data_IF_492045514140
#
_entry.id   IF_492045514140
#
_cell.length_a   1.000
_cell.length_b   1.000
_cell.length_c   1.000
_cell.angle_alpha   90.00
_cell.angle_beta   90.00
_cell.angle_gamma   90.00
#
_symmetry.space_group_name_H-M   'P 1'
#
loop_
_entity.id
_entity.type
_entity.pdbx_description
1 polymer ?
#
# COMPACT_ATOMS: atom_id res chain seq x y z
N UNK A 1 -33.07 -1.06 -10.10
CA UNK A 1 -31.92 -0.76 -9.23
C UNK A 1 -30.74 -0.13 -9.44
N UNK A 2 -31.06 1.37 -8.56
CA UNK A 2 -29.32 2.03 -9.09
C UNK A 2 -28.38 1.37 -8.54
N UNK A 3 -26.99 0.97 -9.56
CA UNK A 3 -26.17 0.64 -9.09
C UNK A 3 -25.29 0.92 -8.84
N UNK A 4 -24.83 1.78 -7.62
CA UNK A 4 -23.46 2.27 -7.26
C UNK A 4 -22.04 1.47 -8.07
N UNK A 5 -21.57 1.71 -8.60
CA UNK A 5 -20.59 1.67 -8.86
C UNK A 5 -18.98 2.14 -8.30
N UNK A 6 -18.35 1.28 -8.20
CA UNK A 6 -17.18 1.84 -7.30
C UNK A 6 -16.40 2.76 -8.58
N UNK A 7 -16.22 4.26 -8.03
CA UNK A 7 -15.70 5.00 -9.16
C UNK A 7 -14.05 4.84 -8.51
N UNK A 8 -13.31 5.21 -9.74
CA UNK A 8 -11.96 5.63 -9.93
C UNK A 8 -11.34 6.42 -8.68
N UNK A 9 -11.61 7.39 -7.96
CA UNK A 9 -11.36 8.35 -7.58
C UNK A 9 -11.41 7.95 -5.90
N UNK A 10 -12.45 6.92 -5.20
CA UNK A 10 -12.42 6.01 -4.43
C UNK A 10 -11.69 5.02 -4.05
N UNK A 11 -11.62 4.31 -5.43
CA UNK A 11 -9.84 3.58 -5.46
C UNK A 11 -8.91 3.80 -4.88
N UNK A 12 -8.26 5.49 -5.98
CA UNK A 12 -7.37 5.69 -5.26
C UNK A 12 -7.52 6.63 -4.02
N UNK A 13 -8.09 7.17 -3.39
CA UNK A 13 -8.52 7.50 -2.17
C UNK A 13 -7.87 6.75 -1.17
N UNK A 14 -8.83 5.52 -1.44
CA UNK A 14 -8.40 3.85 -0.96
C UNK A 14 -7.04 3.53 -0.27
N UNK A 15 -6.48 4.08 -1.58
CA UNK A 15 -5.28 3.29 -1.51
C UNK A 15 -4.06 4.17 -0.94
N UNK A 16 -4.26 5.84 -0.87
CA UNK A 16 -3.77 6.93 -0.43
C UNK A 16 -4.14 6.44 1.14
N UNK A 17 -5.26 6.04 1.17
CA UNK A 17 -5.71 6.32 2.84
C UNK A 17 -4.50 4.97 3.92
N UNK A 18 -4.42 3.76 2.87
CA UNK A 18 -3.95 2.89 3.38
C UNK A 18 -2.43 3.36 3.62
N UNK A 19 -1.81 3.93 2.49
CA UNK A 19 -0.78 4.00 2.72
C UNK A 19 -0.23 5.10 4.10
N UNK A 20 -1.09 6.13 3.59
CA UNK A 20 -0.90 7.00 5.37
C UNK A 20 -0.87 6.15 6.18
N UNK A 21 -1.86 5.00 6.43
CA UNK A 21 -2.13 4.52 8.17
C UNK A 21 -0.93 3.82 8.03
N UNK A 22 0.02 3.34 7.07
CA UNK A 22 1.16 2.46 7.04
C UNK A 22 1.98 2.81 7.56
N UNK A 23 2.06 4.47 7.09
CA UNK A 23 3.55 5.07 7.35
C UNK A 23 3.32 5.63 8.75
N UNK A 24 1.68 5.97 9.39
CA UNK A 24 1.29 6.02 10.69
C UNK A 24 1.85 5.34 11.84
N UNK A 25 2.01 3.67 11.58
CA UNK A 25 2.02 2.78 12.04
C UNK A 25 0.99 1.70 12.39
N UNK A 26 0.17 1.99 11.74
CA UNK A 26 -0.70 1.12 11.48
C UNK A 26 -0.25 -0.18 10.89
N UNK A 27 -0.56 -1.45 11.49
CA UNK A 27 -0.49 -2.68 10.62
C UNK A 27 -1.47 -3.15 9.74
N UNK A 28 -1.43 -2.81 8.89
CA UNK A 28 -2.63 -3.43 7.51
C UNK A 28 -2.48 -5.06 7.17
N UNK A 29 -3.37 -5.46 7.64
CA UNK A 29 -3.19 -7.44 7.07
C UNK A 29 -4.19 -7.55 5.93
N UNK A 30 -5.31 -6.45 5.54
CA UNK A 30 -5.63 -6.11 4.61
C UNK A 30 -7.06 -5.50 4.31
N UNK A 31 -7.23 -4.75 2.93
CA UNK A 31 -8.30 -4.14 2.83
C UNK A 31 -8.80 -4.29 1.73
N UNK A 32 -9.96 -3.75 1.52
CA UNK A 32 -11.16 -4.02 0.26
C UNK A 32 -12.11 -2.89 0.72
N UNK A 33 -12.40 -2.52 -1.01
CA UNK A 33 -13.96 -2.32 -1.03
C UNK A 33 -14.56 -3.39 -0.97
N UNK A 34 -15.83 -3.16 -0.55
CA UNK A 34 -17.00 -4.41 -0.39
C UNK A 34 -18.39 -3.51 -0.36
N UNK A 35 -19.11 -3.86 -1.58
CA UNK A 35 -20.62 -3.98 -1.97
C UNK A 35 -21.36 -4.58 -1.03
N UNK A 36 -21.89 -4.24 -0.24
CA UNK A 36 -23.03 -5.33 0.74
C UNK A 36 -24.60 -5.81 -0.15
N UNK A 37 -24.36 -6.95 -0.09
CA UNK A 37 -26.09 -7.05 -0.66
C UNK A 37 -27.04 -6.77 0.02
N UNK A 38 -26.85 -6.20 1.43
CA UNK A 38 -27.95 -5.64 1.61
C UNK A 38 -28.65 -4.89 1.69
N UNK A 39 -27.60 -3.80 2.10
CA UNK A 39 -27.50 -2.46 1.94
C UNK A 39 -26.99 -1.82 0.25
N UNK A 40 -26.63 -2.32 -0.44
CA UNK A 40 -26.17 -2.19 -1.74
C UNK A 40 -25.19 -0.73 -1.76
N UNK A 41 -24.56 -0.84 -0.59
CA UNK A 41 -23.51 0.32 -0.39
C UNK A 41 -22.18 -0.45 -0.68
N UNK A 42 -21.24 0.72 -0.84
CA UNK A 42 -19.62 0.34 -0.74
C UNK A 42 -18.84 0.44 1.12
N UNK A 43 -18.52 0.06 1.31
CA UNK A 43 -18.06 0.07 2.70
C UNK A 43 -16.62 -0.29 2.39
N UNK A 44 -15.31 0.42 3.16
CA UNK A 44 -13.76 0.34 2.89
C UNK A 44 -13.52 -0.38 4.22
N UNK A 45 -13.33 -1.63 3.95
CA UNK A 45 -13.08 -2.82 5.35
C UNK A 45 -11.15 -2.46 5.01
N UNK A 46 -11.01 -2.66 6.35
CA UNK A 46 -9.92 -2.44 6.74
C UNK A 46 -9.31 -3.14 8.23
N UNK A 47 -9.12 -4.29 7.77
CA UNK A 47 -8.47 -5.11 9.05
C UNK A 47 -6.77 -5.03 9.16
N UNK A 48 -6.78 -4.64 10.78
CA UNK A 48 -5.23 -4.49 11.11
C UNK A 48 -5.46 -5.58 12.43
N UNK A 49 -3.99 -6.08 13.03
CA UNK A 49 -3.92 -6.57 14.42
C UNK A 49 -3.84 -6.15 15.65
N UNK A 50 -3.62 -4.64 15.40
CA UNK A 50 -3.61 -3.34 16.03
C UNK A 50 -4.90 -2.59 16.59
N UNK A 51 -6.02 -3.43 15.77
CA UNK A 51 -7.86 -2.87 16.11
C UNK A 51 -7.96 -4.31 17.11
N UNK A 52 -8.62 -3.46 17.96
CA UNK A 52 -9.22 -4.19 18.95
C UNK A 52 -10.57 -3.46 19.81
N UNK A 53 -11.43 -4.19 20.84
CA UNK A 53 -12.47 -3.17 21.27
C UNK A 53 -11.63 -2.25 22.29
N UNK A 54 -10.98 -2.40 22.58
CA UNK A 54 -10.38 -1.58 23.80
C UNK A 54 -9.39 -0.51 22.84
N UNK A 55 -9.46 -0.21 22.13
CA UNK A 55 -9.11 0.97 21.44
C UNK A 55 -9.28 1.24 19.97
N UNK A 56 -10.71 0.95 19.39
CA UNK A 56 -11.11 1.43 18.11
C UNK A 56 -11.44 2.40 18.34
N UNK A 57 -11.80 3.20 19.33
CA UNK A 57 -11.59 4.76 18.80
C UNK A 57 -10.32 5.65 18.66
N UNK A 58 -9.63 5.41 19.37
CA UNK A 58 -8.03 5.86 18.92
C UNK A 58 -8.00 5.19 17.32
N UNK A 59 -7.96 4.00 16.93
CA UNK A 59 -7.88 3.42 15.64
C UNK A 59 -8.86 4.30 14.86
N UNK A 60 -9.72 5.00 14.79
CA UNK A 60 -10.55 5.58 13.84
C UNK A 60 -10.29 6.74 14.00
N UNK A 61 -9.88 7.84 14.85
CA UNK A 61 -9.06 8.91 15.26
C UNK A 61 -7.51 8.59 14.43
N UNK A 62 -7.19 8.03 13.86
CA UNK A 62 -5.50 7.67 13.35
C UNK A 62 -5.99 7.41 11.70
N UNK A 63 -7.27 7.07 11.60
CA UNK A 63 -7.53 7.13 10.18
C UNK A 63 -7.95 8.48 9.56
N UNK A 64 -9.30 8.94 10.50
CA UNK A 64 -9.29 10.44 10.62
C UNK A 64 -7.96 11.18 10.19
N UNK A 65 -7.20 11.16 11.22
CA UNK A 65 -6.00 12.15 11.00
C UNK A 65 -5.46 12.00 9.47
N UNK A 66 -5.10 10.54 9.14
CA UNK A 66 -5.24 10.10 7.75
C UNK A 66 -5.72 10.99 6.61
N UNK A 67 -6.97 10.67 6.89
CA UNK A 67 -8.14 11.24 5.74
C UNK A 67 -8.12 12.51 5.45
N UNK A 68 -7.44 13.50 6.64
CA UNK A 68 -7.21 14.78 6.89
C UNK A 68 -6.13 15.16 5.72
N UNK A 69 -5.20 14.51 5.71
CA UNK A 69 -3.94 14.42 4.63
C UNK A 69 -4.52 14.32 2.79
N UNK A 70 -5.36 13.87 2.73
CA UNK A 70 -5.69 13.86 1.69
C UNK A 70 -6.77 14.67 0.80
N UNK A 71 -6.63 15.52 0.42
CA UNK A 71 -7.19 16.63 -0.06
C UNK A 71 -8.59 16.52 -0.86
N UNK A 72 -9.30 17.05 -0.58
CA UNK A 72 -10.64 16.76 -1.51
C UNK A 72 -11.09 14.68 -1.30
N UNK A 73 -10.75 14.26 -0.18
CA UNK A 73 -10.99 12.67 0.01
C UNK A 73 -12.36 12.15 -0.35
N UNK A 74 -12.75 11.50 -1.67
CA UNK A 74 -14.12 10.88 -1.46
C UNK A 74 -14.67 9.85 -1.23
N UNK A 75 -13.57 9.61 0.43
CA UNK A 75 -13.81 8.93 1.30
C UNK A 75 -14.72 9.48 2.55
N UNK A 76 -15.92 8.98 3.11
CA UNK A 76 -16.32 9.44 4.00
C UNK A 76 -16.14 8.07 5.01
N UNK A 77 -15.99 9.15 6.26
CA UNK A 77 -15.51 8.27 7.63
C UNK A 77 -16.41 7.43 8.06
N UNK A 78 -17.91 7.11 7.33
CA UNK A 78 -19.08 6.26 7.68
C UNK A 78 -18.68 5.02 6.98
N UNK A 79 -17.89 5.30 5.69
CA UNK A 79 -17.53 4.15 4.94
C UNK A 79 -16.91 3.32 5.23
N UNK A 80 -16.11 4.01 6.26
CA UNK A 80 -14.58 2.63 6.57
C UNK A 80 -15.13 1.66 7.81
N UNK A 81 -15.08 1.03 7.72
CA UNK A 81 -15.05 -0.26 8.85
C UNK A 81 -13.29 -1.06 8.80
N UNK A 82 -13.21 -0.74 10.81
CA UNK A 82 -11.78 -1.32 11.06
C UNK A 82 -12.32 -2.29 11.84
N UNK A 83 -11.85 -3.33 11.58
CA UNK A 83 -11.62 -4.95 11.92
C UNK A 83 -10.58 -5.72 12.30
N UNK A 84 -10.68 -6.19 13.77
CA UNK A 84 -9.52 -7.09 13.81
C UNK A 84 -9.25 -8.06 13.02
N UNK A 85 -7.47 -8.38 12.81
CA UNK A 85 -7.15 -9.20 11.70
C UNK A 85 -7.97 -10.83 11.53
N UNK A 86 -8.11 -11.17 13.11
CA UNK A 86 -8.81 -12.41 13.04
C UNK A 86 -10.14 -12.39 12.78
N UNK A 87 -11.29 -11.33 12.21
CA UNK A 87 -12.24 -11.40 11.59
C UNK A 87 -12.11 -12.10 10.49
N UNK A 88 -13.27 -12.87 10.30
CA UNK A 88 -13.29 -14.02 9.10
C UNK A 88 -13.52 -13.05 7.46
N UNK A 89 -14.11 -12.03 7.52
CA UNK A 89 -13.64 -10.98 6.71
C UNK A 89 -12.29 -10.82 5.80
N UNK A 90 -11.44 -10.13 7.20
CA UNK A 90 -10.55 -9.98 7.03
C UNK A 90 -9.24 -11.42 6.40
N UNK A 91 -9.55 -12.35 6.62
CA UNK A 91 -8.60 -13.55 6.57
C UNK A 91 -9.12 -13.85 5.13
N UNK A 92 -10.37 -13.65 4.54
CA UNK A 92 -10.97 -13.84 3.26
C UNK A 92 -10.15 -12.89 2.73
N UNK A 93 -10.55 -11.59 2.85
CA UNK A 93 -9.53 -10.67 1.88
C UNK A 93 -8.15 -10.90 2.07
N UNK A 94 -7.33 -11.25 2.97
CA UNK A 94 -5.89 -11.71 2.98
C UNK A 94 -5.78 -12.80 2.08
N UNK A 95 -6.30 -13.76 2.02
CA UNK A 95 -6.16 -15.04 1.02
C UNK A 95 -6.68 -14.71 -0.21
N UNK A 96 -7.45 -13.87 -0.86
CA UNK A 96 -7.88 -13.85 -2.00
C UNK A 96 -6.54 -12.55 -2.15
N UNK A 97 -6.34 -11.69 -1.91
CA UNK A 97 -4.87 -10.56 -2.17
C UNK A 97 -3.97 -11.74 -2.06
N UNK A 98 -3.57 -12.82 -1.47
CA UNK A 98 -2.11 -13.52 -1.36
C UNK A 98 -2.18 -15.02 -2.81
N UNK A 99 -3.71 -15.05 -3.08
CA UNK A 99 -3.53 -15.91 -3.90
C UNK A 99 -2.78 -14.57 -5.46
N UNK A 100 -3.18 -13.46 -5.33
CA UNK A 100 -2.41 -13.14 -6.78
C UNK A 100 -1.44 -12.13 -6.21
N UNK A 101 -0.55 -12.67 -6.13
CA UNK A 101 1.06 -11.58 -5.63
C UNK A 101 1.57 -11.02 -6.76
N UNK A 102 1.89 -9.50 -6.34
CA UNK A 102 2.52 -9.31 -7.73
C UNK A 102 1.54 -8.36 -8.80
N UNK A 103 -0.08 -7.94 -8.76
CA UNK A 103 -0.82 -7.34 -9.03
C UNK A 103 -0.74 -5.98 -8.55
N UNK A 104 0.25 -5.12 -9.48
CA UNK A 104 -0.41 -3.24 -9.23
C UNK A 104 -1.83 -3.21 -9.12
N UNK A 105 -2.80 -3.28 -9.59
CA UNK A 105 -4.00 -3.27 -9.33
C UNK A 105 -4.98 -3.84 -8.03
N UNK A 106 -5.85 -3.79 -7.48
CA UNK A 106 -6.49 -4.20 -6.23
C UNK A 106 -7.64 -5.20 -7.55
N UNK A 107 -7.68 -6.62 -6.82
CA UNK A 107 -8.36 -7.44 -7.56
C UNK A 107 -9.98 -7.39 -7.32
N UNK A 108 -10.65 -7.11 -8.14
CA UNK A 108 -11.99 -7.48 -8.38
C UNK A 108 -12.51 -8.94 -7.95
N UNK A 109 -13.66 -9.89 -6.87
CA UNK A 109 -13.76 -10.46 -6.48
C UNK A 109 -15.11 -10.93 -6.62
N UNK A 110 -15.75 -11.36 -7.36
CA UNK A 110 -17.03 -11.91 -7.90
C UNK A 110 -17.93 -12.97 -7.38
N UNK A 111 -17.65 -13.05 -6.00
CA UNK A 111 -17.92 -13.55 -4.82
C UNK A 111 -19.13 -13.83 -4.38
N UNK A 112 -19.83 -14.20 -3.87
CA UNK A 112 -20.99 -13.87 -3.51
C UNK A 112 -21.43 -13.31 -1.94
N UNK A 113 -20.15 -13.94 -1.27
CA UNK A 113 -19.77 -13.82 0.19
C UNK A 113 -18.56 -13.12 0.45
N UNK A 114 -18.19 -12.87 1.46
CA UNK A 114 -16.69 -12.33 2.43
C UNK A 114 -17.11 -12.66 3.86
N UNK A 115 -16.78 -13.94 4.55
CA UNK A 115 -16.93 -14.80 5.72
C UNK A 115 -18.60 -14.74 5.92
N UNK A 116 -19.43 -14.16 6.84
CA UNK A 116 -20.76 -14.48 7.15
C UNK A 116 -21.40 -13.27 5.81
N UNK A 117 -20.63 -12.05 5.17
CA UNK A 117 -21.49 -10.95 4.82
C UNK A 117 -21.56 -11.12 3.11
N UNK A 118 -22.86 -11.01 3.01
CA UNK A 118 -23.23 -11.57 1.13
C UNK A 118 -22.96 -9.84 0.78
N UNK A 119 -22.34 -10.43 -0.31
CA UNK A 119 -21.72 -9.61 -1.23
C UNK A 119 -22.23 -9.51 -2.69
N UNK A 120 -21.99 -7.66 -3.24
CA UNK A 120 -22.53 -7.72 -4.58
C UNK A 120 -21.10 -8.06 -5.80
N UNK A 121 -19.84 -7.26 -4.95
CA UNK A 121 -18.63 -6.91 -5.58
C UNK A 121 -17.64 -6.48 -3.93
N UNK A 122 -16.69 -6.78 -4.46
CA UNK A 122 -15.26 -6.60 -3.75
C UNK A 122 -14.03 -6.39 -4.53
N UNK A 123 -13.82 -5.25 -4.16
CA UNK A 123 -12.07 -4.83 -4.80
C UNK A 123 -11.14 -4.89 -3.97
N UNK A 124 -10.22 -5.87 -3.97
CA UNK A 124 -9.42 -6.44 -2.68
C UNK A 124 -8.19 -5.57 -3.33
N UNK A 125 -6.99 -4.69 -2.41
CA UNK A 125 -6.19 -3.62 -1.98
C UNK A 125 -4.81 -4.81 -2.48
N UNK A 126 -4.37 -4.11 -2.91
CA UNK A 126 -2.67 -5.01 -2.82
C UNK A 126 -2.14 -4.86 -1.64
N UNK A 127 -1.36 -5.90 -1.57
CA UNK A 127 -0.77 -5.76 0.37
C UNK A 127 0.09 -4.32 -0.10
N UNK A 128 0.06 -3.65 1.30
CA UNK A 128 0.58 -1.99 1.42
C UNK A 128 1.45 -2.40 1.92
N UNK A 129 3.00 -2.78 1.83
CA UNK A 129 3.97 -2.39 2.41
C UNK A 129 4.38 -1.06 3.09
N UNK A 130 4.90 -1.18 4.60
CA UNK A 130 5.50 -0.08 4.89
C UNK A 130 6.93 0.36 4.26
N UNK A 131 6.75 0.70 3.17
CA UNK A 131 8.11 0.95 2.19
C UNK A 131 8.73 1.95 3.42
N UNK A 132 10.19 1.54 2.65
CA UNK A 132 11.41 2.70 3.13
C UNK A 132 11.09 4.12 3.67
N UNK A 133 10.69 5.17 4.34
CA UNK A 133 11.00 6.03 4.34
C UNK A 133 12.29 6.61 3.18
N UNK A 134 12.04 8.07 3.11
CA UNK A 134 12.98 8.52 2.03
C UNK A 134 14.58 8.74 2.68
N UNK A 135 14.25 9.01 4.19
CA UNK A 135 15.61 8.59 5.34
C UNK A 135 16.35 7.75 5.01
N UNK A 136 15.30 6.45 5.45
CA UNK A 136 15.67 5.24 5.56
C UNK A 136 16.58 4.88 4.11
N UNK A 137 16.08 4.90 2.99
CA UNK A 137 16.39 4.48 1.61
C UNK A 137 17.72 5.64 1.92
N UNK A 138 17.95 6.66 2.14
CA UNK A 138 19.54 7.38 1.70
C UNK A 138 19.70 6.93 3.04
N UNK A 139 19.95 6.13 4.11
CA UNK A 139 20.76 5.76 5.16
C UNK A 139 21.32 4.09 4.43
N UNK A 140 20.40 3.64 4.03
CA UNK A 140 20.46 2.09 3.49
C UNK A 140 21.44 2.23 2.11
N UNK A 141 21.09 3.18 1.17
CA UNK A 141 22.05 3.15 -0.13
C UNK A 141 23.03 3.70 0.44
N UNK A 142 23.66 4.93 0.73
CA UNK A 142 24.58 5.25 1.38
C UNK A 142 25.35 4.34 2.46
N UNK A 143 24.89 3.76 3.36
CA UNK A 143 25.73 2.29 4.04
C UNK A 143 25.99 1.20 2.95
N UNK A 144 25.17 1.08 1.82
CA UNK A 144 25.58 -0.05 0.87
C UNK A 144 26.91 0.36 -0.01
N UNK A 145 26.89 1.74 -0.77
CA UNK A 145 27.94 2.47 -1.59
C UNK A 145 29.26 2.08 -0.31
N UNK A 146 29.20 2.74 0.66
CA UNK A 146 30.50 2.93 1.68
C UNK A 146 30.89 1.38 2.15
N UNK A 147 30.26 -0.04 1.59
CA UNK A 147 30.93 -0.79 2.12
C UNK A 147 32.34 -0.76 1.78
N UNK A 148 33.17 -1.60 2.43
CA UNK A 148 34.90 -1.70 1.91
C UNK A 148 34.48 -3.10 1.00
N UNK A 149 35.17 -3.69 -0.21
CA UNK A 149 35.24 -4.85 -0.51
C UNK A 149 34.30 -4.87 -2.40
N UNK A 150 34.12 -6.08 -2.72
CA UNK A 150 33.25 -6.09 -3.64
C UNK A 150 32.16 -5.71 -3.96
N UNK A 151 31.86 -4.91 -4.51
CA UNK A 151 29.95 -4.59 -4.19
C UNK A 151 28.91 -5.13 -4.47
N UNK A 152 28.00 -5.81 -3.66
CA UNK A 152 27.60 -7.15 -4.19
C UNK A 152 25.97 -6.48 -4.53
N UNK A 153 25.10 -7.31 -5.71
CA UNK A 153 23.99 -7.22 -5.72
C UNK A 153 23.17 -6.62 -4.34
N UNK A 154 22.07 -6.03 -4.79
CA UNK A 154 21.09 -5.90 -3.51
C UNK A 154 20.00 -6.13 -4.20
N UNK A 155 18.78 -6.72 -3.53
CA UNK A 155 16.98 -6.73 -3.71
C UNK A 155 16.51 -5.61 -3.64
N UNK A 156 16.45 -5.00 -4.68
CA UNK A 156 15.66 -3.61 -4.11
C UNK A 156 14.04 -4.19 -4.65
N UNK A 157 12.90 -3.71 -3.86
CA UNK A 157 11.71 -4.43 -3.77
C UNK A 157 10.63 -2.77 -3.83
N UNK A 158 10.26 -2.57 -4.89
CA UNK A 158 9.12 -1.57 -4.91
C UNK A 158 8.31 -1.26 -4.21
N UNK A 159 7.37 -0.62 -4.34
CA UNK A 159 5.89 -0.06 -3.56
C UNK A 159 5.05 -1.11 -4.01
N UNK A 160 5.12 -0.95 -5.78
CA UNK A 160 4.36 -1.63 -6.35
C UNK A 160 4.48 -3.32 -6.82
N UNK A 161 4.96 -3.50 -6.25
CA UNK A 161 5.56 -5.65 -5.58
C UNK A 161 6.45 -5.97 -6.63
N UNK A 162 6.86 -5.05 -7.57
CA UNK A 162 7.92 -5.29 -8.53
C UNK A 162 9.52 -5.56 -7.89
N UNK A 163 10.52 -5.57 -8.52
CA UNK A 163 11.70 -6.48 -7.84
C UNK A 163 12.75 -6.32 -8.65
N UNK A 164 13.78 -5.27 -8.03
CA UNK A 164 15.31 -5.11 -9.17
C UNK A 164 16.30 -5.64 -8.07
N UNK A 165 16.98 -6.41 -9.09
CA UNK A 165 18.52 -6.94 -8.69
C UNK A 165 19.28 -6.26 -9.42
N UNK A 166 20.47 -5.57 -8.52
CA UNK A 166 21.28 -4.93 -9.26
C UNK A 166 22.10 -4.22 -8.12
N UNK A 167 23.18 -3.74 -8.25
CA UNK A 167 24.31 -2.91 -7.38
C UNK A 167 23.90 -1.41 -7.14
N UNK A 168 22.71 -0.85 -6.09
CA UNK A 168 23.19 0.08 -5.79
C UNK A 168 24.19 1.10 -5.59
N UNK A 169 24.38 2.25 -6.50
CA UNK A 169 25.67 2.91 -6.76
C UNK A 169 25.76 4.38 -6.71
N UNK A 170 24.30 5.25 -6.73
CA UNK A 170 24.08 6.52 -6.21
C UNK A 170 22.85 6.99 -6.23
N UNK A 171 22.44 8.46 -5.69
CA UNK A 171 21.80 8.71 -5.00
C UNK A 171 21.79 10.43 -5.65
N UNK A 172 20.41 10.62 -6.13
CA UNK A 172 20.70 11.87 -7.20
C UNK A 172 19.52 12.43 -6.96
N UNK A 173 19.51 13.82 -6.39
CA UNK A 173 18.56 14.57 -6.88
C UNK A 173 17.93 15.26 -7.85
N UNK A 174 16.99 14.57 -8.36
CA UNK A 174 16.46 15.27 -9.68
C UNK A 174 15.21 16.86 -9.38
N UNK A 175 15.59 17.77 -10.04
CA UNK A 175 15.07 19.28 -10.20
C UNK A 175 14.04 19.46 -11.35
N UNK A 176 12.88 18.66 -11.48
CA UNK A 176 12.19 19.37 -12.44
C UNK A 176 12.04 20.63 -12.77
N UNK A 177 12.27 21.68 -13.68
CA UNK A 177 11.98 22.81 -13.47
C UNK A 177 10.34 22.98 -13.01
N UNK A 178 10.62 24.39 -11.47
CA UNK A 178 8.98 23.83 -11.45
C UNK A 178 7.94 22.84 -10.87
N UNK A 179 8.66 21.75 -10.61
CA UNK A 179 8.31 20.48 -9.96
C UNK A 179 9.17 20.12 -8.73
N UNK A 180 8.81 19.57 -7.57
CA UNK A 180 9.10 18.56 -6.69
C UNK A 180 10.13 17.77 -6.59
N UNK A 181 11.06 18.41 -5.89
CA UNK A 181 12.61 17.94 -5.86
C UNK A 181 11.89 16.27 -5.31
N UNK A 182 12.77 15.66 -6.40
CA UNK A 182 12.65 13.89 -6.34
C UNK A 182 13.51 13.58 -6.07
N UNK A 183 13.71 12.67 -4.90
CA UNK A 183 15.25 11.89 -4.85
C UNK A 183 14.88 9.96 -5.87
N UNK A 184 16.34 10.33 -6.48
CA UNK A 184 16.30 8.56 -7.25
C UNK A 184 17.12 7.95 -7.15
N UNK A 185 17.77 6.31 -6.62
CA UNK A 185 18.52 5.97 -6.57
C UNK A 185 18.93 5.40 -7.96
N UNK A 186 20.28 4.91 -8.34
CA UNK A 186 20.59 4.56 -9.64
C UNK A 186 20.73 3.13 -8.81
N UNK A 187 20.47 1.86 -9.79
CA UNK A 187 21.12 0.65 -9.69
C UNK A 187 21.37 0.32 -11.16
N UNK A 188 22.70 -0.44 -10.61
CA UNK A 188 23.34 -1.40 -11.95
C UNK A 188 22.55 -2.41 -12.03
N UNK A 189 21.60 -2.72 -13.27
CA UNK A 189 21.14 -4.45 -13.45
C UNK A 189 22.27 -5.52 -12.81
N UNK A 190 21.82 -6.59 -12.64
CA UNK A 190 23.01 -7.30 -12.41
C UNK A 190 22.95 -8.72 -13.53
N UNK A 191 21.64 -8.43 -14.72
CA UNK A 191 21.90 -9.46 -15.56
C UNK A 191 22.39 -8.63 -16.77
N UNK A 192 21.78 -7.67 -17.26
CA UNK A 192 22.75 -7.09 -18.15
C UNK A 192 23.47 -5.73 -17.92
N UNK A 193 23.90 -5.57 -16.84
CA UNK A 193 24.93 -3.98 -16.41
C UNK A 193 23.97 -2.86 -17.08
N UNK A 194 22.97 -2.73 -17.16
CA UNK A 194 22.01 -1.16 -17.38
C UNK A 194 21.89 -0.95 -16.04
N UNK A 195 21.70 0.50 -15.97
CA UNK A 195 21.14 1.34 -14.88
C UNK A 195 19.47 1.32 -15.29
N UNK A 196 18.91 1.27 -14.23
CA UNK A 196 17.78 1.73 -13.67
C UNK A 196 18.24 3.17 -12.50
N UNK A 197 16.74 3.78 -12.36
CA UNK A 197 16.58 5.36 -12.07
C UNK A 197 15.17 4.73 -11.22
N UNK A 198 15.62 4.73 -10.18
CA UNK A 198 13.59 4.52 -9.04
C UNK A 198 13.58 5.49 -8.30
N UNK A 199 12.53 6.10 -8.47
CA UNK A 199 12.38 6.98 -6.53
C UNK A 199 12.16 6.58 -5.39
N UNK A 200 13.28 7.06 -4.56
CA UNK A 200 12.98 6.36 -3.12
C UNK A 200 12.25 6.49 -2.76
N UNK A 201 10.66 7.13 -2.92
CA UNK A 201 9.42 6.87 -2.25
C UNK A 201 8.58 6.01 -2.81
N UNK A 202 9.40 5.49 -4.27
CA UNK A 202 8.65 4.10 -4.40
C UNK A 202 9.29 2.79 -3.80
N UNK A 203 10.18 2.65 -2.98
CA UNK A 203 11.11 1.96 -2.81
C UNK A 203 10.49 1.31 -1.61
N UNK A 204 10.13 0.15 -1.62
CA UNK A 204 9.50 -0.65 -0.07
C UNK A 204 10.53 -1.37 0.75
N UNK A 205 11.65 -1.89 -0.21
CA UNK A 205 12.51 -2.48 1.15
C UNK A 205 14.01 -2.33 -0.06
N UNK A 206 15.45 -2.43 0.46
CA UNK A 206 16.30 -3.13 0.50
C UNK A 206 17.00 -4.38 0.92
N UNK A 207 17.96 -5.11 0.01
CA UNK A 207 17.94 -6.35 0.96
C UNK A 207 19.37 -6.97 0.32
#
# INVERSE_FOLDING_TARGET
>A
MDTELLVVDRIDDGHQLLIELVRSGLDVSAAAWVKTSEEGLWFLYIGSPSVTAGNLADAYRSVYACLRHIPNSSIEMSEVKLVHASNPIVRELAAIRDRYPGVRLGTRFGGKRLGSVAVEDVYVYPRIMPGMTRDEVIHTVTGLMNRTGVARPSVVSLRDGSVIRGVPYGLEVNRQTGQQTVLVIKIQDDADGSTRTVPADEVSNIQ
#
